data_IF_366458052188
#
_entry.id   IF_366458052188
#
_cell.length_a   1.000
_cell.length_b   1.000
_cell.length_c   1.000
_cell.angle_alpha   90.00
_cell.angle_beta   90.00
_cell.angle_gamma   90.00
#
_symmetry.space_group_name_H-M   'P 1'
#
loop_
_entity.id
_entity.type
_entity.pdbx_description
1 polymer ?
#
# COMPACT_ATOMS: atom_id res chain seq x y z
N UNK A 1 32.21 -4.14 11.11
CA UNK A 1 31.53 -5.30 10.62
C UNK A 1 32.46 -5.64 9.03
N UNK A 2 32.11 -4.63 8.03
CA UNK A 2 32.53 -4.84 6.95
C UNK A 2 33.95 -5.54 6.57
N UNK A 3 34.79 -4.28 7.19
CA UNK A 3 36.34 -4.82 7.01
C UNK A 3 36.36 -6.27 7.52
N UNK A 4 35.78 -6.66 8.68
CA UNK A 4 36.26 -8.00 9.33
C UNK A 4 35.95 -8.89 8.24
N UNK A 5 34.42 -9.24 7.92
CA UNK A 5 34.03 -9.61 6.52
C UNK A 5 35.16 -9.75 5.30
N UNK A 6 35.80 -8.85 4.78
CA UNK A 6 35.78 -8.94 3.72
C UNK A 6 37.62 -9.25 4.03
N UNK A 7 38.46 -9.36 5.47
CA UNK A 7 39.74 -9.92 5.73
C UNK A 7 39.45 -11.71 6.14
N UNK A 8 38.04 -11.46 6.34
CA UNK A 8 37.75 -13.22 6.82
C UNK A 8 37.69 -13.93 5.61
N UNK A 9 37.62 -13.29 4.20
CA UNK A 9 37.12 -13.84 2.99
C UNK A 9 35.48 -14.72 3.19
N UNK A 10 34.79 -13.62 4.04
CA UNK A 10 33.00 -14.44 4.36
C UNK A 10 32.71 -13.62 2.81
N UNK A 11 33.17 -12.94 2.68
CA UNK A 11 32.51 -11.61 1.13
C UNK A 11 33.04 -11.93 0.27
N UNK A 12 32.72 -12.13 -0.98
CA UNK A 12 33.73 -11.73 -2.31
C UNK A 12 34.08 -10.29 -2.67
N UNK A 13 35.37 -10.00 -3.45
CA UNK A 13 36.06 -8.24 -3.73
C UNK A 13 34.40 -7.44 -3.96
N UNK A 14 33.76 -8.36 -5.27
CA UNK A 14 32.72 -7.39 -5.78
C UNK A 14 31.35 -7.33 -4.88
N UNK A 15 31.06 -7.94 -4.16
CA UNK A 15 29.78 -7.73 -3.04
C UNK A 15 29.98 -6.46 -2.16
N UNK A 16 28.91 -5.93 -2.45
CA UNK A 16 28.67 -4.52 -2.10
C UNK A 16 27.81 -5.02 -0.67
N UNK A 17 29.06 -3.74 0.35
CA UNK A 17 28.41 -4.32 1.85
C UNK A 17 27.78 -2.97 1.80
N UNK A 18 26.31 -2.28 2.11
CA UNK A 18 25.92 -1.24 2.63
C UNK A 18 25.23 -1.24 4.17
N UNK A 19 25.81 0.10 4.98
CA UNK A 19 24.90 0.56 6.05
C UNK A 19 23.92 1.20 5.81
N UNK A 20 22.74 1.08 7.00
CA UNK A 20 21.52 1.62 6.69
C UNK A 20 21.25 2.38 8.19
N UNK A 21 21.25 2.88 8.46
CA UNK A 21 20.70 3.53 10.04
C UNK A 21 19.35 3.90 10.14
N UNK A 22 19.04 3.63 11.22
CA UNK A 22 17.56 3.58 11.78
C UNK A 22 17.01 4.26 12.93
N UNK A 23 16.03 4.53 13.00
CA UNK A 23 15.15 5.51 14.18
C UNK A 23 14.76 4.82 14.69
N UNK A 24 14.00 5.39 16.02
CA UNK A 24 13.47 4.33 16.82
C UNK A 24 12.16 4.70 17.00
N UNK A 25 10.94 3.17 17.19
CA UNK A 25 9.55 3.32 16.81
C UNK A 25 9.25 3.72 18.86
N UNK A 26 8.52 4.72 19.28
CA UNK A 26 8.11 5.47 19.94
C UNK A 26 6.61 5.16 20.52
N UNK A 27 6.25 4.94 21.61
CA UNK A 27 5.49 5.07 22.02
C UNK A 27 4.66 6.38 22.31
N UNK A 28 3.02 6.10 22.45
CA UNK A 28 2.32 7.52 22.60
C UNK A 28 2.90 8.51 23.39
N UNK A 29 3.74 8.05 24.35
CA UNK A 29 4.30 8.93 25.51
C UNK A 29 5.95 9.22 24.70
N UNK A 30 6.09 9.36 23.68
CA UNK A 30 6.81 9.60 22.61
C UNK A 30 8.36 8.92 23.26
N UNK A 31 8.27 7.59 24.39
CA UNK A 31 9.33 7.10 24.60
C UNK A 31 9.39 5.60 23.55
N UNK A 32 10.85 5.67 23.66
CA UNK A 32 11.33 4.09 22.99
C UNK A 32 10.75 3.08 23.62
N UNK A 33 10.39 2.05 22.75
CA UNK A 33 9.89 0.74 23.25
C UNK A 33 11.09 0.19 24.18
N UNK A 34 11.45 0.15 25.38
CA UNK A 34 12.24 -0.06 26.39
C UNK A 34 12.22 -1.81 26.46
N UNK A 35 13.45 -2.36 25.76
CA UNK A 35 13.58 -3.61 25.52
C UNK A 35 14.31 -3.97 27.17
N UNK A 36 14.74 -3.48 28.44
CA UNK A 36 15.38 -3.83 29.59
C UNK A 36 14.56 -3.51 31.09
N UNK A 37 13.46 -2.80 30.82
CA UNK A 37 12.38 -2.95 31.92
C UNK A 37 11.19 -3.61 31.91
N UNK A 38 11.15 -4.91 31.40
CA UNK A 38 9.86 -5.62 31.17
C UNK A 38 8.49 -4.94 30.89
N UNK A 39 8.79 -3.93 30.02
CA UNK A 39 7.66 -3.28 29.29
C UNK A 39 7.46 -3.28 28.43
N UNK A 40 8.30 -3.72 27.36
CA UNK A 40 8.75 -4.16 25.20
C UNK A 40 7.63 -5.01 25.05
N UNK A 41 6.29 -4.04 24.49
CA UNK A 41 5.21 -4.67 23.27
C UNK A 41 5.96 -5.45 22.85
N UNK A 42 6.02 -7.11 22.57
CA UNK A 42 6.22 -8.25 21.62
C UNK A 42 5.46 -7.94 20.73
N UNK A 43 6.69 -8.37 19.48
CA UNK A 43 6.17 -7.86 17.97
C UNK A 43 4.78 -9.03 17.80
N UNK A 44 5.27 -9.96 18.14
CA UNK A 44 3.92 -10.83 18.56
C UNK A 44 2.56 -10.51 18.75
N UNK A 45 2.62 -10.00 20.12
CA UNK A 45 1.31 -9.49 20.87
C UNK A 45 0.69 -8.07 19.82
N UNK A 46 1.74 -7.36 19.32
CA UNK A 46 1.30 -6.31 18.86
C UNK A 46 0.76 -6.46 17.43
N UNK A 47 1.40 -7.62 16.74
CA UNK A 47 0.03 -8.65 15.51
C UNK A 47 -1.30 -8.87 15.68
N UNK A 48 -1.11 -9.50 17.02
CA UNK A 48 -2.27 -9.97 17.51
C UNK A 48 -3.24 -9.12 17.88
N UNK A 49 -3.18 -7.82 18.76
CA UNK A 49 -3.79 -6.97 19.16
C UNK A 49 -4.57 -5.79 17.43
N UNK A 50 -3.39 -5.68 16.32
CA UNK A 50 -3.91 -5.10 15.78
C UNK A 50 -4.43 -6.04 14.60
N UNK A 51 -4.73 -7.18 15.02
CA UNK A 51 -5.35 -8.09 14.25
C UNK A 51 -7.05 -7.95 14.73
N UNK A 52 -6.91 -8.01 15.81
CA UNK A 52 -8.52 -7.90 16.79
C UNK A 52 -8.90 -6.74 16.51
N UNK A 53 -8.41 -5.69 16.42
CA UNK A 53 -8.92 -5.03 16.26
C UNK A 53 -9.19 -4.01 14.69
N UNK A 54 -8.26 -5.13 13.54
CA UNK A 54 -9.23 -5.07 12.38
C UNK A 54 -10.36 -5.80 12.38
N UNK A 55 -10.27 -6.98 13.07
CA UNK A 55 -11.30 -7.86 12.85
C UNK A 55 -12.66 -7.28 13.65
N UNK A 56 -12.76 -6.64 14.19
CA UNK A 56 -13.88 -5.54 14.81
C UNK A 56 -14.02 -4.70 14.22
N UNK A 57 -13.76 -3.96 13.16
CA UNK A 57 -13.43 -2.89 12.07
C UNK A 57 -14.17 -3.46 10.85
N UNK A 58 -13.77 -4.60 10.55
CA UNK A 58 -14.31 -5.51 8.99
C UNK A 58 -15.68 -6.15 9.69
N UNK A 59 -15.97 -6.69 10.81
CA UNK A 59 -17.36 -6.87 11.38
C UNK A 59 -18.68 -6.23 11.28
N UNK A 60 -17.61 -4.94 11.88
CA UNK A 60 -19.09 -3.69 11.94
C UNK A 60 -19.01 -3.02 11.13
N UNK A 61 -18.56 -2.90 10.07
CA UNK A 61 -18.90 -2.79 8.56
C UNK A 61 -19.69 -3.88 7.71
N UNK A 62 -20.03 -4.90 7.97
CA UNK A 62 -20.73 -5.47 7.68
C UNK A 62 -20.67 -6.11 6.23
N UNK A 63 -19.34 -5.91 5.34
CA UNK A 63 -19.18 -6.23 4.28
C UNK A 63 -18.52 -7.17 3.80
N UNK A 64 -18.30 -8.27 4.26
CA UNK A 64 -17.51 -9.34 4.30
C UNK A 64 -18.09 -10.39 5.20
N UNK A 65 -18.70 -11.83 4.33
CA UNK A 65 -19.18 -12.85 5.03
C UNK A 65 -18.52 -13.14 6.06
N UNK A 66 -18.90 -13.82 7.48
CA UNK A 66 -18.45 -13.61 8.80
C UNK A 66 -17.32 -15.09 8.67
N UNK A 67 -16.87 -15.94 7.87
CA UNK A 67 -16.41 -17.22 7.41
C UNK A 67 -14.85 -16.82 6.61
N UNK A 68 -14.56 -15.13 6.58
CA UNK A 68 -13.08 -14.57 5.86
C UNK A 68 -12.93 -13.64 6.46
N UNK A 69 -13.56 -13.35 7.51
CA UNK A 69 -13.15 -11.79 7.98
C UNK A 69 -11.73 -11.81 8.98
N UNK A 70 -11.81 -13.07 9.73
CA UNK A 70 -10.33 -13.47 10.33
C UNK A 70 -9.04 -12.86 9.42
N UNK A 71 -9.24 -13.63 8.46
CA UNK A 71 -8.15 -13.60 7.28
C UNK A 71 -8.35 -12.25 6.48
N UNK A 72 -9.44 -11.60 6.03
CA UNK A 72 -8.85 -10.45 5.59
C UNK A 72 -8.33 -9.62 6.56
N UNK A 73 -8.90 -9.79 8.03
CA UNK A 73 -8.42 -9.01 9.05
C UNK A 73 -6.69 -9.39 9.47
N UNK A 74 -6.39 -10.22 9.07
CA UNK A 74 -5.25 -10.49 9.14
C UNK A 74 -4.17 -10.16 8.15
N UNK A 75 -4.74 -9.86 6.73
CA UNK A 75 -3.94 -9.27 5.43
C UNK A 75 -3.76 -7.95 6.24
N UNK A 76 -4.91 -6.86 6.60
CA UNK A 76 -5.06 -5.90 6.87
C UNK A 76 -4.71 -5.39 7.78
N UNK A 77 -4.49 -6.03 9.03
CA UNK A 77 -3.50 -5.48 9.83
C UNK A 77 -2.05 -6.14 9.39
N UNK A 78 -1.69 -6.95 8.85
CA UNK A 78 -0.31 -6.84 8.67
C UNK A 78 -0.18 -5.47 7.43
N UNK A 79 -1.50 -5.04 7.09
CA UNK A 79 -0.46 -3.96 5.86
C UNK A 79 -0.80 -3.17 6.80
N UNK A 80 -1.08 -2.35 7.71
CA UNK A 80 -1.19 -1.71 8.63
C UNK A 80 0.51 -1.40 9.50
N UNK A 81 0.62 -2.31 9.79
CA UNK A 81 2.38 -2.18 10.32
C UNK A 81 3.09 -2.11 9.31
N UNK A 82 2.88 -3.20 8.42
CA UNK A 82 3.75 -2.49 7.52
C UNK A 82 4.34 -1.51 6.52
N UNK A 83 3.11 -0.93 6.04
CA UNK A 83 2.49 0.64 5.50
C UNK A 83 3.20 1.60 6.89
N UNK A 84 2.78 1.22 7.59
CA UNK A 84 2.80 2.13 8.95
C UNK A 84 4.66 2.35 9.70
N UNK A 85 5.24 1.52 9.15
CA UNK A 85 6.61 1.57 9.52
C UNK A 85 7.86 2.18 8.51
N UNK A 86 7.26 1.19 6.97
CA UNK A 86 7.64 1.83 6.01
C UNK A 86 7.51 3.16 5.14
N UNK A 87 6.45 3.99 5.61
CA UNK A 87 6.12 4.96 5.28
C UNK A 87 6.71 6.12 6.10
N UNK A 88 7.78 6.18 7.27
CA UNK A 88 8.44 6.34 7.44
C UNK A 88 10.02 6.86 7.21
N UNK A 89 10.42 7.84 6.97
CA UNK A 89 11.91 8.06 6.74
C UNK A 89 12.95 7.09 7.47
N UNK A 90 13.59 6.15 7.23
CA UNK A 90 14.10 4.82 7.95
C UNK A 90 15.20 5.62 9.23
N UNK A 91 15.62 6.27 9.07
CA UNK A 91 16.66 7.29 9.90
C UNK A 91 16.15 8.38 10.64
N UNK A 92 14.80 8.44 11.09
CA UNK A 92 14.24 9.28 11.90
C UNK A 92 13.11 8.62 12.79
N UNK A 93 13.11 9.23 13.87
CA UNK A 93 12.16 7.98 14.79
C UNK A 93 10.54 8.55 14.33
N UNK A 94 10.21 7.70 14.67
CA UNK A 94 8.69 8.10 14.59
C UNK A 94 7.40 7.25 15.68
N UNK A 95 6.24 7.77 15.89
CA UNK A 95 5.33 7.10 16.97
C UNK A 95 4.16 6.16 16.29
N UNK A 96 4.86 5.17 17.15
CA UNK A 96 3.86 3.58 16.87
C UNK A 96 2.37 4.14 17.33
N UNK A 97 1.38 4.47 16.40
CA UNK A 97 0.08 4.58 16.66
C UNK A 97 -0.78 3.33 16.29
N UNK A 98 -1.71 2.34 17.05
CA UNK A 98 -2.28 1.53 16.66
C UNK A 98 -3.67 2.05 15.52
N UNK A 99 -4.29 2.99 16.59
CA UNK A 99 -5.84 3.62 15.98
C UNK A 99 -4.98 4.25 14.96
N UNK A 100 -4.16 4.95 14.67
CA UNK A 100 -3.34 5.60 13.39
C UNK A 100 -3.30 5.33 12.44
N UNK A 101 -2.93 3.79 12.50
CA UNK A 101 -2.53 2.88 11.43
C UNK A 101 -3.73 1.66 11.05
N UNK A 102 -4.15 1.86 11.67
CA UNK A 102 -5.43 0.63 11.68
C UNK A 102 -6.63 1.98 10.79
N UNK A 103 -6.38 3.00 10.97
CA UNK A 103 -7.60 3.49 9.81
C UNK A 103 -7.52 4.08 8.83
N UNK A 104 -8.88 3.43 8.05
CA UNK A 104 -9.26 3.48 6.90
C UNK A 104 -8.94 5.09 6.00
N UNK A 105 -8.88 5.93 6.93
CA UNK A 105 -8.26 7.35 6.02
C UNK A 105 -7.53 7.46 6.26
N UNK A 106 -6.66 9.04 5.50
CA UNK A 106 -5.58 8.83 5.54
C UNK A 106 -4.52 8.24 5.35
N UNK A 107 -3.29 8.53 5.57
CA UNK A 107 -1.82 7.53 4.55
C UNK A 107 -1.67 6.67 5.53
N UNK A 108 -2.87 5.74 5.36
CA UNK A 108 -2.50 4.45 6.12
C UNK A 108 -2.78 3.07 4.94
N UNK A 109 -2.36 2.09 5.34
CA UNK A 109 -2.07 0.48 4.54
C UNK A 109 -3.60 0.08 4.39
N UNK A 110 -4.32 -0.12 5.63
CA UNK A 110 -6.13 0.23 4.95
C UNK A 110 -6.53 0.66 4.11
N UNK A 111 -6.36 2.34 3.94
CA UNK A 111 -6.53 2.96 3.49
C UNK A 111 -5.99 2.57 1.98
N UNK A 112 -5.04 2.17 1.25
CA UNK A 112 -4.58 1.54 -0.06
C UNK A 112 -5.17 0.48 -0.13
N UNK A 113 -5.30 -0.65 0.63
CA UNK A 113 -5.84 -1.79 0.27
C UNK A 113 -7.41 -1.24 0.33
N UNK A 114 -7.84 -0.75 0.71
CA UNK A 114 -9.43 -0.23 0.28
C UNK A 114 -9.48 0.20 -1.17
N UNK A 115 -8.38 1.36 -1.54
CA UNK A 115 -8.92 1.99 -2.88
C UNK A 115 -8.68 0.55 -3.95
N UNK A 116 -7.33 -0.41 -3.50
CA UNK A 116 -7.09 -1.63 -4.53
C UNK A 116 -8.31 -2.59 -4.64
N UNK A 117 -9.16 -2.53 -3.32
CA UNK A 117 -10.18 -3.26 -3.13
C UNK A 117 -11.47 -2.87 -4.69
N UNK A 118 -11.65 -1.23 -4.05
CA UNK A 118 -12.35 -0.78 -4.95
C UNK A 118 -12.66 -0.76 -6.54
N UNK A 119 -11.00 -0.84 -6.82
CA UNK A 119 -10.32 -1.14 -8.77
C UNK A 119 -11.00 -2.51 -8.79
N UNK A 120 -10.47 -3.49 -7.59
CA UNK A 120 -10.87 -4.77 -8.22
C UNK A 120 -12.91 -4.99 -8.60
N UNK A 121 -13.35 -4.35 -7.50
CA UNK A 121 -14.72 -4.46 -7.80
C UNK A 121 -14.75 -3.90 -8.70
N UNK A 122 -14.58 -2.55 -9.29
CA UNK A 122 -15.08 -2.05 -10.51
C UNK A 122 -15.38 -3.31 -11.92
N UNK A 123 -13.83 -3.47 -11.86
CA UNK A 123 -13.21 -4.09 -12.78
C UNK A 123 -14.08 -5.63 -12.95
N UNK A 124 -14.52 -6.33 -11.66
CA UNK A 124 -15.22 -7.53 -11.01
C UNK A 124 -16.70 -7.00 -12.17
N UNK A 125 -17.41 -6.02 -11.68
CA UNK A 125 -18.67 -6.21 -11.66
C UNK A 125 -18.45 -5.76 -13.42
N UNK A 126 -17.97 -4.83 -14.21
CA UNK A 126 -17.81 -5.14 -15.67
C UNK A 126 -17.51 -6.77 -16.52
N UNK A 127 -16.79 -7.89 -15.49
CA UNK A 127 -16.90 -8.81 -16.34
C UNK A 127 -17.96 -9.63 -16.08
N UNK A 128 -18.45 -9.39 -14.75
CA UNK A 128 -19.81 -10.52 -14.58
C UNK A 128 -20.66 -9.84 -15.62
N UNK A 129 -20.76 -8.75 -16.15
CA UNK A 129 -21.99 -8.67 -17.17
C UNK A 129 -21.52 -8.89 -18.57
N UNK A 130 -20.13 -10.19 -18.48
CA UNK A 130 -19.85 -10.68 -19.91
C UNK A 130 -19.12 -10.00 -20.66
N UNK A 131 -18.62 -8.70 -20.14
CA UNK A 131 -17.50 -7.89 -21.21
C UNK A 131 -16.15 -8.31 -20.70
N UNK A 132 -15.02 -8.16 -21.32
CA UNK A 132 -13.36 -8.10 -21.62
C UNK A 132 -13.02 -6.95 -21.83
N UNK A 133 -12.01 -6.85 -20.87
CA UNK A 133 -11.01 -5.21 -20.29
C UNK A 133 -9.98 -5.49 -21.93
N UNK A 134 -10.13 -4.23 -22.19
CA UNK A 134 -9.48 -4.48 -23.48
C UNK A 134 -7.86 -3.53 -23.21
N UNK A 135 -6.63 -4.31 -22.82
CA UNK A 135 -5.78 -3.90 -22.35
C UNK A 135 -5.15 -2.75 -23.85
N UNK A 136 -4.72 -1.40 -23.02
CA UNK A 136 -4.21 -0.61 -23.76
C UNK A 136 -5.06 0.42 -24.70
N UNK A 137 -6.27 -0.10 -24.49
CA UNK A 137 -6.90 0.97 -25.00
C UNK A 137 -6.79 2.58 -24.15
N UNK A 138 -6.00 3.12 -24.02
CA UNK A 138 -6.24 4.07 -23.26
C UNK A 138 -6.05 5.48 -24.68
N UNK A 139 -7.35 6.63 -24.33
CA UNK A 139 -7.43 7.32 -25.29
C UNK A 139 -6.95 8.92 -24.52
N UNK A 140 -6.96 9.99 -24.80
CA UNK A 140 -6.24 11.39 -24.44
C UNK A 140 -7.36 11.50 -23.34
N UNK A 141 -6.77 12.44 -22.02
CA UNK A 141 -7.83 12.74 -21.01
C UNK A 141 -8.73 13.73 -21.38
N UNK A 142 -9.85 13.40 -20.84
CA UNK A 142 -10.99 14.24 -21.07
C UNK A 142 -11.25 15.63 -20.13
N UNK A 143 -10.58 15.13 -18.92
CA UNK A 143 -10.87 15.72 -17.75
C UNK A 143 -9.55 16.03 -16.68
N UNK A 144 -8.97 16.97 -15.97
CA UNK A 144 -8.11 17.36 -15.68
C UNK A 144 -7.72 16.20 -14.29
N UNK A 145 -9.43 15.56 -13.41
CA UNK A 145 -8.51 14.36 -12.80
C UNK A 145 -8.21 13.19 -13.62
N UNK A 146 -8.63 12.93 -14.91
CA UNK A 146 -8.23 11.98 -15.05
C UNK A 146 -6.77 11.98 -15.91
N UNK A 147 -6.34 13.52 -16.60
CA UNK A 147 -5.12 13.73 -16.91
C UNK A 147 -3.93 13.61 -15.67
N UNK A 148 -4.01 13.93 -14.30
CA UNK A 148 -3.69 13.58 -13.01
C UNK A 148 -3.52 12.01 -12.77
N UNK A 149 -4.62 11.15 -12.79
CA UNK A 149 -3.90 9.95 -12.66
C UNK A 149 -3.15 9.35 -13.37
N UNK A 150 -3.24 9.37 -14.99
CA UNK A 150 -1.94 9.06 -16.01
C UNK A 150 -0.94 9.30 -15.64
N UNK A 151 -0.63 10.89 -15.19
CA UNK A 151 1.10 11.26 -14.83
C UNK A 151 1.09 11.04 -13.68
N UNK A 152 0.44 10.61 -12.63
CA UNK A 152 0.88 9.75 -11.67
C UNK A 152 1.18 8.13 -11.95
N UNK A 153 0.46 7.59 -12.50
CA UNK A 153 1.12 5.83 -13.34
C UNK A 153 2.29 6.37 -14.16
N UNK A 154 2.48 7.33 -15.07
CA UNK A 154 3.61 7.58 -15.88
C UNK A 154 4.57 7.68 -14.98
N UNK A 155 5.06 7.72 -13.66
CA UNK A 155 6.21 8.22 -12.61
C UNK A 155 6.56 7.10 -12.01
N UNK A 156 5.49 5.67 -12.39
CA UNK A 156 6.07 4.79 -11.24
C UNK A 156 7.23 4.29 -11.35
N UNK A 157 7.80 3.98 -12.64
CA UNK A 157 9.14 3.27 -13.35
C UNK A 157 10.23 4.65 -12.03
N UNK A 158 10.38 5.22 -12.29
CA UNK A 158 11.06 6.57 -11.90
C UNK A 158 11.05 6.79 -10.40
N UNK A 159 9.26 5.83 -9.54
CA UNK A 159 9.59 6.13 -8.44
C UNK A 159 10.00 5.15 -7.40
N UNK A 160 10.14 3.80 -8.49
CA UNK A 160 10.81 2.59 -8.08
C UNK A 160 12.34 1.99 -7.95
N UNK A 161 12.68 3.23 -9.36
CA UNK A 161 14.32 3.22 -9.27
C UNK A 161 14.58 3.94 -8.21
N UNK A 162 13.95 5.26 -7.95
CA UNK A 162 14.71 6.40 -6.71
C UNK A 162 14.84 5.67 -5.33
N UNK A 163 13.70 4.56 -5.20
CA UNK A 163 13.63 4.29 -3.92
C UNK A 163 14.50 3.27 -3.85
N UNK A 164 15.06 2.49 -4.68
CA UNK A 164 16.08 1.12 -5.06
C UNK A 164 17.21 2.32 -4.50
N UNK A 165 17.79 3.34 -5.08
CA UNK A 165 18.99 3.49 -5.38
C UNK A 165 19.36 4.21 -4.34
N UNK A 166 17.95 5.19 -3.22
CA UNK A 166 18.59 5.74 -1.85
C UNK A 166 17.85 4.87 -0.77
N UNK A 167 17.40 3.47 -1.19
CA UNK A 167 17.19 2.51 0.19
C UNK A 167 15.92 3.26 0.80
N UNK A 168 14.87 3.59 -0.50
CA UNK A 168 13.80 4.67 0.79
C UNK A 168 12.49 4.13 0.10
N UNK A 169 12.33 2.77 1.06
CA UNK A 169 10.63 2.38 0.76
C UNK A 169 9.64 3.61 0.82
N UNK A 170 10.09 4.65 1.67
CA UNK A 170 8.68 5.76 2.09
C UNK A 170 8.42 6.64 0.94
N UNK A 171 9.12 6.10 0.01
CA UNK A 171 9.22 7.09 -1.41
C UNK A 171 7.98 6.27 -1.97
N UNK A 172 8.05 5.05 -2.29
CA UNK A 172 6.88 4.08 -2.60
C UNK A 172 5.34 4.21 -1.83
N UNK A 173 5.78 4.65 -0.72
CA UNK A 173 4.47 4.68 0.30
C UNK A 173 3.71 6.06 0.00
N UNK A 174 4.60 6.82 -0.20
CA UNK A 174 4.22 8.66 -0.61
C UNK A 174 3.47 8.48 -1.97
N UNK A 175 4.33 7.57 -3.44
CA UNK A 175 3.76 7.44 -4.04
C UNK A 175 2.10 6.73 -4.09
N UNK A 176 2.05 5.73 -3.68
CA UNK A 176 0.93 4.86 -3.81
C UNK A 176 -0.32 5.75 -3.56
N UNK A 177 0.37 6.40 -1.82
CA UNK A 177 -0.78 6.93 -1.08
C UNK A 177 -1.13 8.67 -2.32
N UNK A 178 -0.55 9.07 -2.99
CA UNK A 178 -0.40 10.36 -4.18
C UNK A 178 -1.74 8.98 -4.91
N UNK A 179 -1.43 8.10 -5.78
CA UNK A 179 -1.46 7.55 -6.94
C UNK A 179 -3.66 7.14 -6.09
N UNK A 180 -3.44 6.84 -5.11
CA UNK A 180 -4.73 6.57 -4.66
C UNK A 180 -5.75 7.66 -4.51
N UNK A 181 -4.81 9.00 -3.94
CA UNK A 181 -6.19 9.89 -4.05
C UNK A 181 -6.34 10.65 -5.26
N UNK A 182 -5.58 10.24 -6.32
CA UNK A 182 -5.79 10.73 -7.30
C UNK A 182 -6.99 9.74 -8.06
N UNK A 183 -6.96 8.55 -8.21
CA UNK A 183 -7.89 7.60 -8.17
C UNK A 183 -9.13 8.02 -7.71
N UNK A 184 -9.05 8.21 -6.25
CA UNK A 184 -10.62 8.35 -6.02
C UNK A 184 -10.99 9.74 -6.34
N UNK A 185 -10.11 11.03 -6.39
CA UNK A 185 -10.87 11.96 -7.44
C UNK A 185 -11.55 11.74 -8.41
N UNK A 186 -10.60 11.30 -9.34
CA UNK A 186 -10.96 10.79 -10.45
C UNK A 186 -12.37 9.46 -10.77
N UNK A 187 -12.53 8.79 -9.48
CA UNK A 187 -13.95 8.21 -9.62
C UNK A 187 -14.90 8.57 -9.03
N UNK A 188 -14.80 9.86 -8.29
CA UNK A 188 -16.05 10.44 -7.28
C UNK A 188 -16.21 11.30 -8.78
N UNK A 189 -15.65 11.87 -9.77
CA UNK A 189 -15.93 13.01 -10.84
C UNK A 189 -16.42 11.96 -11.98
N UNK A 190 -16.32 10.40 -12.43
CA UNK A 190 -16.75 10.67 -13.51
C UNK A 190 -17.34 8.89 -13.14
N UNK A 191 -17.82 8.82 -14.31
CA UNK A 191 -19.21 7.53 -13.98
C UNK A 191 -18.81 6.75 -14.91
N UNK A 192 -17.50 5.75 -14.66
CA UNK A 192 -17.25 5.14 -15.02
C UNK A 192 -18.00 3.82 -15.98
N UNK A 193 -18.63 3.17 -15.30
CA UNK A 193 -19.23 2.29 -15.94
C UNK A 193 -20.66 2.57 -16.69
N UNK A 194 -21.06 3.61 -16.28
CA UNK A 194 -22.41 4.23 -16.89
C UNK A 194 -21.84 5.20 -18.10
N UNK A 195 -20.46 5.33 -18.32
CA UNK A 195 -20.24 5.39 -19.64
C UNK A 195 -20.99 5.27 -20.78
N UNK A 196 -21.52 6.15 -21.91
CA UNK A 196 -22.04 5.57 -22.83
C UNK A 196 -21.30 5.16 -23.86
N UNK A 197 -20.32 6.03 -24.22
CA UNK A 197 -19.26 6.04 -25.40
C UNK A 197 -18.18 4.65 -24.92
N UNK A 198 -18.25 3.57 -25.54
CA UNK A 198 -17.75 1.98 -25.33
C UNK A 198 -16.45 2.52 -25.57
N UNK A 199 -16.01 3.24 -26.52
CA UNK A 199 -14.36 3.16 -26.54
C UNK A 199 -13.87 4.50 -25.11
N UNK A 200 -14.63 5.25 -24.97
CA UNK A 200 -14.11 5.93 -23.62
C UNK A 200 -14.50 5.20 -21.87
N UNK A 201 -15.59 4.15 -22.60
CA UNK A 201 -15.64 3.49 -21.24
C UNK A 201 -14.37 2.52 -21.22
N UNK A 202 -14.33 1.74 -22.32
CA UNK A 202 -13.02 0.96 -22.73
C UNK A 202 -11.50 1.92 -22.03
N UNK A 203 -10.89 2.85 -22.23
CA UNK A 203 -10.19 3.50 -21.54
C UNK A 203 -10.05 3.67 -20.02
N UNK A 204 -10.89 4.10 -19.86
CA UNK A 204 -11.39 4.46 -18.36
C UNK A 204 -11.12 3.01 -17.52
N UNK A 205 -12.06 2.08 -18.00
CA UNK A 205 -11.21 0.59 -17.81
C UNK A 205 -9.77 -0.01 -17.59
N UNK A 206 -9.65 0.86 -18.92
CA UNK A 206 -7.86 0.50 -18.74
C UNK A 206 -7.33 1.24 -18.12
N UNK A 207 -7.17 1.95 -17.78
CA UNK A 207 -6.78 2.98 -16.59
C UNK A 207 -6.54 2.54 -15.90
N UNK A 208 -8.02 2.12 -15.04
CA UNK A 208 -8.28 1.45 -13.73
C UNK A 208 -7.47 -0.23 -13.20
N UNK A 209 -7.35 -0.64 -14.56
CA UNK A 209 -6.25 -2.11 -14.46
C UNK A 209 -5.22 -1.56 -14.15
N UNK A 210 -4.41 -0.83 -15.25
CA UNK A 210 -3.15 -0.05 -14.90
C UNK A 210 -3.03 0.07 -13.51
N UNK A 211 -3.62 1.20 -12.73
CA UNK A 211 -3.84 1.52 -11.63
C UNK A 211 -3.58 0.62 -10.41
N UNK A 212 -4.86 -0.63 -10.60
CA UNK A 212 -4.39 -1.59 -9.45
C UNK A 212 -3.16 -2.48 -9.99
N UNK A 213 -2.81 -2.75 -10.90
CA UNK A 213 -1.62 -3.38 -11.26
C UNK A 213 -0.35 -2.55 -11.12
N UNK A 214 -0.18 -1.16 -10.85
CA UNK A 214 0.79 -0.41 -10.38
C UNK A 214 0.91 -0.70 -8.99
N UNK A 215 -0.82 -0.17 -7.90
CA UNK A 215 -0.79 -0.44 -6.66
C UNK A 215 -0.59 -1.97 -6.04
N UNK A 216 -1.05 -2.74 -6.82
CA UNK A 216 -0.77 -3.96 -6.33
C UNK A 216 0.75 -4.51 -6.44
N UNK A 217 1.85 -4.35 -7.12
CA UNK A 217 3.02 -4.40 -7.55
C UNK A 217 3.91 -3.53 -6.43
N UNK A 218 3.52 -2.00 -6.21
CA UNK A 218 3.99 -1.59 -5.18
C UNK A 218 3.75 -2.23 -3.85
N UNK A 219 2.53 -2.35 -3.34
CA UNK A 219 2.40 -2.96 -1.81
C UNK A 219 3.20 -4.67 -1.89
N UNK A 220 3.53 -5.34 -3.17
CA UNK A 220 4.25 -6.42 -3.25
C UNK A 220 5.75 -6.45 -2.77
N UNK A 221 6.12 -5.29 -3.66
CA UNK A 221 7.34 -4.40 -3.21
C UNK A 221 7.51 -4.05 -1.42
N UNK A 222 6.07 -3.73 -0.74
CA UNK A 222 6.48 -3.43 0.84
C UNK A 222 6.06 -4.62 1.39
N UNK A 223 5.71 -5.82 1.26
CA UNK A 223 6.13 -7.29 1.66
C UNK A 223 4.75 -7.02 1.88
N UNK A 224 3.59 -7.27 1.15
CA UNK A 224 2.01 -6.94 2.10
C UNK A 224 0.97 -7.22 0.59
N UNK A 225 0.09 -7.66 0.89
CA UNK A 225 -1.09 -8.29 -0.15
C UNK A 225 -2.51 -7.77 -0.47
N UNK A 226 -3.41 -7.53 -1.09
CA UNK A 226 -4.48 -6.73 -1.10
C UNK A 226 -5.21 -8.21 -1.03
N UNK A 227 -6.80 -7.87 -0.18
CA UNK A 227 -8.00 -9.21 -0.03
C UNK A 227 -8.21 -9.13 -1.55
N UNK A 228 -9.33 -10.42 -1.36
CA UNK A 228 -10.14 -9.94 -3.04
C UNK A 228 -11.46 -8.72 -2.69
N UNK A 229 -11.70 -9.19 -1.31
CA UNK A 229 -12.94 -7.94 -0.48
C UNK A 229 -12.77 -7.41 0.53
N UNK A 230 -13.47 -6.15 1.00
CA UNK A 230 -13.00 -5.84 2.47
C UNK A 230 -14.62 -4.74 2.74
#
# INVERSE_FOLDING_TARGET
CFRCARKAKLVNDDTVLSFIGFGTMNGKDGKPFKTREGGVMRLERLIGEINDEMYQKIVENRSVKDTDARGTAQIVGLSAIKYGDLSNQASKDYVFDVERFTSFEGNTGPYILYTIVRTKSILGKYKEEGNELKKGALLAPKSDSEKALMLSVSRFNGVVENAFEEKAPHKICAYIYELANEFNHFYHETKILSEQDEARKASYLALLDLVREVLETCIDLLGFSAPERM
#
